data_IF_314215755026
#
_entry.id   IF_314215755026
#
_cell.length_a   1.000
_cell.length_b   1.000
_cell.length_c   1.000
_cell.angle_alpha   90.00
_cell.angle_beta   90.00
_cell.angle_gamma   90.00
#
_symmetry.space_group_name_H-M   'P 1'
#
loop_
_entity.id
_entity.type
_entity.pdbx_description
1 polymer ?
#
# COMPACT_ATOMS: atom_id res chain seq x y z
N UNK A 1 21.61 32.38 12.21
CA UNK A 1 22.39 30.97 12.57
C UNK A 1 22.62 30.28 14.06
N UNK A 2 21.51 29.93 14.14
CA UNK A 2 21.09 29.29 15.52
C UNK A 2 20.13 27.87 15.37
N UNK A 3 20.41 27.37 14.30
CA UNK A 3 19.12 26.21 14.48
C UNK A 3 19.63 24.74 13.72
N UNK A 4 20.91 24.84 13.27
CA UNK A 4 22.00 23.91 12.83
C UNK A 4 22.50 22.79 14.29
N UNK A 5 22.53 22.91 15.47
CA UNK A 5 23.20 22.36 16.75
C UNK A 5 22.22 21.18 17.36
N UNK A 6 20.72 21.38 16.80
CA UNK A 6 20.05 20.56 17.52
C UNK A 6 19.51 19.35 16.89
N UNK A 7 20.37 19.07 15.15
CA UNK A 7 20.00 18.00 14.39
C UNK A 7 21.03 17.00 14.44
N UNK A 8 22.41 16.87 15.72
CA UNK A 8 23.12 16.55 15.86
C UNK A 8 22.75 15.02 16.72
N UNK A 9 22.59 14.17 16.03
CA UNK A 9 22.79 12.53 16.51
C UNK A 9 22.00 11.55 16.65
N UNK A 10 20.40 11.78 16.66
CA UNK A 10 19.86 10.99 16.96
C UNK A 10 20.00 9.91 16.29
N UNK A 11 21.19 8.59 16.86
CA UNK A 11 20.78 7.27 16.16
C UNK A 11 19.91 6.98 15.79
N UNK A 12 19.73 6.15 14.18
CA UNK A 12 18.59 5.96 13.99
C UNK A 12 18.33 4.61 14.39
N UNK A 13 17.34 3.81 15.11
CA UNK A 13 16.46 2.84 15.47
C UNK A 13 16.41 1.44 14.41
N UNK A 14 16.23 1.64 13.38
CA UNK A 14 15.60 1.12 12.02
C UNK A 14 16.69 0.02 12.08
N UNK A 15 18.04 0.50 12.48
CA UNK A 15 19.34 -0.84 11.85
C UNK A 15 19.49 -2.07 12.87
N UNK A 16 18.65 -1.69 13.83
CA UNK A 16 18.54 -3.03 15.27
C UNK A 16 18.04 -3.63 14.92
N UNK A 17 16.74 -3.00 14.80
CA UNK A 17 15.35 -4.66 14.16
C UNK A 17 15.77 -5.01 13.41
N UNK A 18 16.41 -4.48 11.96
CA UNK A 18 16.92 -5.02 10.84
C UNK A 18 17.34 -6.24 11.02
N UNK A 19 19.04 -5.98 11.55
CA UNK A 19 20.14 -6.96 11.85
C UNK A 19 19.10 -7.89 12.62
N UNK A 20 18.29 -7.92 13.32
CA UNK A 20 17.63 -9.00 14.03
C UNK A 20 16.90 -9.90 13.25
N UNK A 21 15.82 -9.27 12.24
CA UNK A 21 15.16 -9.98 11.01
C UNK A 21 16.18 -10.46 10.29
N UNK A 22 17.09 -9.87 9.92
CA UNK A 22 18.04 -10.19 9.02
C UNK A 22 19.02 -11.27 8.86
N UNK A 23 19.25 -11.08 10.74
CA UNK A 23 20.22 -12.62 10.95
C UNK A 23 18.47 -14.18 11.10
N UNK A 24 17.48 -13.43 11.20
CA UNK A 24 16.67 -14.80 11.45
C UNK A 24 16.26 -15.37 9.99
N UNK A 25 16.02 -14.26 9.30
CA UNK A 25 16.04 -14.59 7.36
C UNK A 25 17.55 -15.89 7.22
N UNK A 26 18.49 -15.66 7.87
CA UNK A 26 19.71 -16.13 7.23
C UNK A 26 19.78 -17.64 7.75
N UNK A 27 19.15 -17.58 9.16
CA UNK A 27 18.84 -18.87 10.12
C UNK A 27 17.81 -20.12 9.80
N UNK A 28 17.12 -19.43 8.72
CA UNK A 28 15.64 -20.08 8.07
C UNK A 28 16.12 -21.34 7.59
N UNK A 29 16.45 -22.40 7.99
CA UNK A 29 16.88 -23.72 7.87
C UNK A 29 15.73 -24.23 6.77
N UNK A 30 14.39 -24.14 7.13
CA UNK A 30 13.04 -24.45 6.25
C UNK A 30 12.16 -24.20 6.51
N UNK A 31 11.44 -24.20 5.58
CA UNK A 31 9.73 -23.61 5.94
C UNK A 31 9.11 -23.81 7.35
N UNK A 32 9.51 -25.33 7.62
CA UNK A 32 8.88 -25.73 8.81
C UNK A 32 9.59 -24.89 10.27
N UNK A 33 10.46 -24.54 10.65
CA UNK A 33 10.99 -24.05 11.42
C UNK A 33 11.34 -22.22 11.37
N UNK A 34 9.99 -21.37 10.99
CA UNK A 34 9.86 -19.91 10.77
C UNK A 34 10.23 -19.33 12.46
N UNK A 35 11.44 -18.41 12.43
CA UNK A 35 12.05 -17.76 14.01
C UNK A 35 10.22 -17.07 14.84
N UNK A 36 9.76 -16.81 14.10
CA UNK A 36 8.96 -16.06 14.21
C UNK A 36 7.06 -16.22 14.05
N UNK A 37 7.50 -17.47 13.57
CA UNK A 37 6.00 -18.18 12.73
C UNK A 37 5.16 -17.38 11.80
N UNK A 38 4.03 -17.52 11.20
CA UNK A 38 3.75 -16.90 10.15
C UNK A 38 2.69 -16.34 10.39
N UNK A 39 2.73 -15.00 9.29
CA UNK A 39 1.62 -13.85 9.38
C UNK A 39 0.45 -14.16 8.57
N UNK A 40 -0.48 -14.18 9.13
CA UNK A 40 -1.93 -14.55 9.09
C UNK A 40 -3.10 -13.34 9.24
N UNK A 41 -4.03 -13.52 8.66
CA UNK A 41 -5.25 -12.66 8.51
C UNK A 41 -5.37 -12.59 10.29
N UNK A 42 -5.50 -11.37 10.35
CA UNK A 42 -6.36 -11.19 11.99
C UNK A 42 -7.90 -11.99 11.76
N UNK A 43 -8.42 -12.37 12.88
CA UNK A 43 -10.29 -13.01 12.32
C UNK A 43 -10.16 -14.07 11.95
N UNK A 44 -8.73 -14.97 11.41
CA UNK A 44 -8.76 -16.24 10.83
C UNK A 44 -8.02 -17.52 11.57
N UNK A 45 -8.28 -18.41 11.97
CA UNK A 45 -7.85 -19.67 12.39
C UNK A 45 -6.86 -20.70 11.90
N UNK A 46 -7.23 -20.11 10.33
CA UNK A 46 -6.27 -20.97 9.12
C UNK A 46 -6.30 -19.56 7.99
N UNK A 47 -5.29 -19.09 7.38
CA UNK A 47 -5.35 -17.84 6.50
C UNK A 47 -4.42 -19.26 5.18
N UNK A 48 -5.12 -18.88 3.89
CA UNK A 48 -4.38 -19.05 2.86
C UNK A 48 -3.53 -18.47 2.42
N UNK A 49 -3.35 -17.03 3.34
CA UNK A 49 -2.29 -16.06 3.17
C UNK A 49 -1.36 -15.95 4.36
N UNK A 50 -0.22 -17.57 3.82
CA UNK A 50 1.02 -17.28 4.83
C UNK A 50 1.97 -16.67 4.44
N UNK A 51 2.86 -15.96 4.92
CA UNK A 51 4.01 -15.35 4.56
C UNK A 51 4.98 -15.67 6.09
N UNK A 52 5.83 -15.47 5.80
CA UNK A 52 6.93 -15.68 7.40
C UNK A 52 6.73 -14.67 7.99
N UNK A 53 6.87 -14.60 9.35
CA UNK A 53 6.62 -13.13 9.95
C UNK A 53 7.79 -12.14 10.17
N UNK A 54 9.22 -13.01 10.20
CA UNK A 54 10.35 -11.95 10.04
C UNK A 54 10.77 -11.31 8.82
N UNK A 55 10.14 -12.11 7.30
CA UNK A 55 10.48 -11.76 6.49
C UNK A 55 9.34 -10.38 5.92
N UNK A 56 8.21 -10.64 6.64
CA UNK A 56 7.25 -9.73 6.84
C UNK A 56 7.51 -7.71 7.18
N UNK A 57 8.28 -7.98 8.54
CA UNK A 57 8.34 -7.13 9.64
C UNK A 57 9.69 -6.57 9.03
N UNK A 58 10.58 -7.18 8.31
CA UNK A 58 11.85 -6.87 7.76
C UNK A 58 11.13 -5.79 6.63
N UNK A 59 10.89 -6.33 5.38
CA UNK A 59 10.44 -5.64 4.55
C UNK A 59 9.59 -4.19 5.15
N UNK A 60 8.59 -4.63 6.08
CA UNK A 60 7.55 -3.49 6.58
C UNK A 60 9.03 -2.41 7.03
N UNK A 61 9.71 -2.20 7.38
CA UNK A 61 10.92 -1.53 8.22
C UNK A 61 11.58 -1.00 7.13
N UNK A 62 12.13 -1.62 6.52
CA UNK A 62 13.15 -1.42 5.11
C UNK A 62 12.20 -0.63 4.23
N UNK A 63 10.98 -0.84 4.17
CA UNK A 63 10.24 0.28 3.00
C UNK A 63 9.23 1.20 3.53
N UNK A 64 8.98 1.48 4.83
CA UNK A 64 8.09 2.33 5.43
C UNK A 64 8.82 3.14 5.03
N UNK A 65 7.83 4.56 4.88
CA UNK A 65 7.93 5.94 4.94
C UNK A 65 8.60 6.36 6.09
N UNK A 66 8.25 5.64 7.12
CA UNK A 66 8.93 6.18 8.53
C UNK A 66 9.43 4.44 9.28
N UNK A 67 10.73 4.54 8.73
CA UNK A 67 11.35 2.66 9.17
C UNK A 67 11.86 3.57 11.14
N UNK A 68 11.57 4.16 12.08
CA UNK A 68 11.91 4.29 12.65
C UNK A 68 10.89 4.29 13.40
N UNK A 69 9.91 4.41 12.91
CA UNK A 69 8.10 4.25 13.80
C UNK A 69 8.19 3.45 13.85
N UNK A 70 8.31 2.41 12.69
CA UNK A 70 8.10 0.91 12.75
C UNK A 70 9.00 0.11 13.64
N UNK A 71 10.27 0.33 13.61
CA UNK A 71 11.00 -0.15 14.23
C UNK A 71 10.99 -0.05 15.63
N UNK A 72 10.65 1.41 16.47
CA UNK A 72 9.81 1.03 17.66
C UNK A 72 8.78 0.42 18.33
N UNK A 73 8.14 0.37 16.80
CA UNK A 73 6.48 -0.60 17.40
C UNK A 73 7.32 -1.79 17.90
N UNK A 74 7.90 -2.44 16.98
CA UNK A 74 8.94 -3.56 16.77
C UNK A 74 9.62 -3.91 17.68
N UNK A 75 10.57 -3.00 18.42
CA UNK A 75 11.22 -3.07 19.69
C UNK A 75 10.03 -2.71 20.67
N UNK A 76 8.71 -2.33 21.14
CA UNK A 76 8.46 -2.12 22.43
C UNK A 76 7.56 -3.59 22.59
N UNK A 77 7.30 -4.21 20.80
CA UNK A 77 6.64 -5.59 21.22
C UNK A 77 7.90 -7.13 21.40
N UNK A 78 8.71 -6.61 20.59
CA UNK A 78 10.02 -7.68 21.22
C UNK A 78 10.24 -7.54 22.88
N UNK A 79 9.86 -6.54 23.38
CA UNK A 79 10.07 -6.42 25.27
C UNK A 79 9.28 -7.14 25.46
N UNK A 80 7.82 -7.62 25.09
CA UNK A 80 6.63 -8.05 25.70
C UNK A 80 7.00 -9.82 25.59
N UNK A 81 8.17 -10.15 25.00
CA UNK A 81 8.50 -11.96 24.62
C UNK A 81 8.97 -12.39 26.15
N UNK A 82 7.99 -12.03 27.49
CA UNK A 82 8.37 -12.32 28.43
C UNK A 82 10.43 -12.59 28.94
N UNK A 83 10.98 -11.95 28.67
CA UNK A 83 12.35 -12.00 28.50
C UNK A 83 13.29 -10.95 28.76
N UNK A 84 13.60 -10.68 30.31
CA UNK A 84 13.81 -9.74 30.75
C UNK A 84 15.11 -8.87 30.55
N UNK A 85 15.48 -9.43 29.51
CA UNK A 85 17.11 -9.37 29.09
C UNK A 85 16.55 -8.84 28.08
N UNK A 86 15.92 -9.05 27.35
CA UNK A 86 15.37 -9.01 25.75
C UNK A 86 14.95 -7.17 25.86
N UNK A 87 14.02 -7.53 26.75
CA UNK A 87 13.17 -6.29 27.51
C UNK A 87 14.24 -5.09 28.10
N UNK A 88 15.15 -5.24 28.51
CA UNK A 88 15.82 -4.48 28.69
C UNK A 88 17.26 -3.92 27.67
N UNK A 89 17.12 -5.11 26.77
CA UNK A 89 18.12 -4.64 25.36
C UNK A 89 17.38 -3.31 24.62
N UNK A 90 15.95 -4.10 24.25
CA UNK A 90 14.94 -3.19 23.68
C UNK A 90 14.62 -1.37 24.01
N UNK A 91 14.58 -1.41 25.13
CA UNK A 91 14.40 -0.53 26.31
C UNK A 91 16.00 0.51 25.93
N UNK A 92 16.96 -0.28 25.78
CA UNK A 92 18.15 0.68 25.81
C UNK A 92 18.43 1.07 24.03
N UNK A 93 18.00 0.61 23.15
CA UNK A 93 17.88 0.84 21.66
C UNK A 93 16.40 2.01 22.18
N UNK A 94 15.32 1.92 21.91
CA UNK A 94 14.36 2.58 22.15
C UNK A 94 14.75 4.55 22.77
N UNK A 95 15.94 4.35 23.88
CA UNK A 95 16.00 5.21 24.66
C UNK A 95 17.22 5.42 24.34
N UNK A 96 18.01 4.80 23.56
CA UNK A 96 19.08 5.49 22.57
C UNK A 96 20.05 5.68 23.65
N UNK A 97 20.28 4.30 24.60
CA UNK A 97 21.70 4.19 25.75
C UNK A 97 22.17 3.28 25.18
N UNK A 98 21.77 2.47 24.37
CA UNK A 98 22.53 0.76 23.55
C UNK A 98 23.89 1.40 23.08
N UNK A 99 24.68 1.21 23.50
CA UNK A 99 26.46 0.96 23.18
C UNK A 99 26.49 0.31 22.18
N UNK A 100 26.32 -0.87 21.86
CA UNK A 100 26.46 -2.33 21.10
C UNK A 100 26.13 -2.04 19.51
N UNK A 101 27.10 -2.48 18.73
CA UNK A 101 26.86 -2.57 17.36
C UNK A 101 25.33 -3.02 16.96
N UNK A 102 24.34 -2.68 16.10
CA UNK A 102 23.53 -3.68 15.85
C UNK A 102 23.37 -5.06 15.20
N UNK A 103 24.82 -5.74 15.08
CA UNK A 103 25.19 -7.15 14.77
C UNK A 103 25.13 -7.94 16.19
N UNK A 104 25.76 -7.39 17.14
CA UNK A 104 25.84 -7.95 18.37
C UNK A 104 24.57 -7.82 19.01
N UNK A 105 24.19 -6.50 18.90
CA UNK A 105 22.74 -6.65 19.92
C UNK A 105 21.87 -7.87 19.23
N UNK A 106 22.01 -7.81 17.58
CA UNK A 106 21.03 -8.55 17.03
C UNK A 106 21.32 -10.48 17.46
N UNK A 107 22.57 -10.38 17.86
CA UNK A 107 23.06 -11.95 17.68
C UNK A 107 22.64 -12.35 19.11
N UNK A 108 22.80 -11.30 20.41
CA UNK A 108 22.36 -10.75 21.65
C UNK A 108 20.85 -11.01 21.76
N UNK A 109 20.01 -11.18 21.41
CA UNK A 109 18.62 -10.84 21.33
C UNK A 109 18.30 -11.79 20.43
N UNK A 110 19.32 -12.46 19.45
CA UNK A 110 18.47 -13.93 18.88
C UNK A 110 18.73 -15.23 20.02
N UNK A 111 20.07 -15.06 20.80
CA UNK A 111 20.23 -16.08 21.38
C UNK A 111 19.23 -16.18 22.35
N UNK A 112 18.90 -15.23 22.99
CA UNK A 112 18.00 -15.09 24.37
C UNK A 112 16.20 -15.83 23.81
N UNK A 113 16.43 -14.87 22.63
CA UNK A 113 14.71 -15.55 21.93
C UNK A 113 14.90 -17.38 21.50
N UNK A 114 15.97 -17.86 21.77
CA UNK A 114 15.88 -19.23 21.70
C UNK A 114 15.26 -20.02 23.00
N UNK A 115 15.65 -19.49 24.05
CA UNK A 115 16.03 -19.82 25.10
C UNK A 115 14.20 -20.35 25.57
N UNK A 116 13.99 -21.47 25.99
CA UNK A 116 12.43 -22.10 26.57
C UNK A 116 11.65 -21.17 27.52
N UNK A 117 10.53 -20.63 26.84
CA UNK A 117 9.86 -19.65 27.61
C UNK A 117 9.45 -18.02 27.37
N UNK A 118 10.33 -17.96 26.25
CA UNK A 118 9.95 -17.11 24.69
C UNK A 118 8.51 -16.65 24.34
N UNK A 119 7.63 -15.69 24.77
CA UNK A 119 6.51 -15.33 24.17
C UNK A 119 6.89 -14.83 22.75
N UNK A 120 7.12 -15.07 21.62
CA UNK A 120 6.87 -14.52 20.21
C UNK A 120 5.76 -13.86 19.63
N UNK A 121 4.75 -14.44 20.53
CA UNK A 121 2.87 -14.15 19.87
C UNK A 121 2.70 -12.49 19.52
N UNK A 122 3.64 -11.65 20.43
CA UNK A 122 3.19 -10.59 20.32
C UNK A 122 4.28 -9.65 19.00
N UNK A 123 5.02 -10.67 18.49
CA UNK A 123 6.02 -9.99 17.08
C UNK A 123 5.25 -10.57 16.19
N UNK A 124 4.38 -11.97 16.23
CA UNK A 124 3.50 -12.45 15.48
C UNK A 124 1.92 -11.56 14.86
N UNK A 125 1.39 -11.02 16.16
CA UNK A 125 0.36 -10.33 16.48
C UNK A 125 0.63 -8.91 15.46
N UNK A 126 1.70 -8.34 15.84
CA UNK A 126 1.97 -6.74 15.33
C UNK A 126 2.13 -7.32 13.57
N UNK A 127 2.63 -8.21 12.97
CA UNK A 127 3.34 -8.82 12.02
C UNK A 127 1.57 -8.63 11.27
N UNK A 128 0.79 -9.65 11.46
CA UNK A 128 -0.93 -9.77 11.26
C UNK A 128 -1.25 -8.34 11.36
N UNK A 129 -1.23 -7.59 12.07
CA UNK A 129 -1.92 -6.14 12.15
C UNK A 129 -1.34 -5.81 10.96
N UNK A 130 -0.65 -5.57 10.48
CA UNK A 130 0.06 -4.83 9.51
C UNK A 130 -0.15 -5.72 8.56
N UNK A 131 -0.10 -7.15 8.25
CA UNK A 131 -0.06 -8.10 6.89
C UNK A 131 -2.40 -7.91 6.65
N UNK A 132 -2.80 -7.83 7.59
CA UNK A 132 -4.09 -7.33 7.18
C UNK A 132 -4.40 -6.09 7.04
N UNK A 133 -4.14 -5.15 7.70
CA UNK A 133 -4.63 -3.69 7.56
C UNK A 133 -3.66 -2.73 6.45
N UNK A 134 -2.90 -3.19 6.28
CA UNK A 134 -1.77 -2.55 5.30
C UNK A 134 -1.70 -3.24 3.98
N UNK A 135 -1.14 -4.77 3.88
CA UNK A 135 -1.22 -4.96 2.33
C UNK A 135 -2.45 -5.66 2.06
N UNK A 136 -3.00 -6.18 2.71
CA UNK A 136 -4.17 -6.76 2.14
C UNK A 136 -5.02 -5.51 1.88
N UNK A 137 -5.26 -4.87 2.78
CA UNK A 137 -6.28 -3.85 2.91
C UNK A 137 -5.70 -2.57 1.16
N UNK A 138 -4.94 -2.99 0.83
CA UNK A 138 -4.32 -2.32 -0.60
C UNK A 138 -4.42 -2.68 -1.58
N UNK A 139 -5.02 -4.30 -1.77
CA UNK A 139 -5.19 -5.61 -2.75
C UNK A 139 -6.60 -5.29 -3.11
N UNK A 140 -7.09 -5.20 -4.30
CA UNK A 140 -7.91 -5.33 -4.92
C UNK A 140 -8.88 -6.63 -5.21
N UNK A 141 -9.19 -7.48 -3.88
CA UNK A 141 -9.60 -8.70 -4.65
C UNK A 141 -11.26 -8.39 -5.10
N UNK A 142 -11.43 -8.16 -6.65
CA UNK A 142 -12.68 -8.78 -6.88
C UNK A 142 -13.46 -10.30 -6.74
N UNK A 143 -13.80 -10.13 -5.88
CA UNK A 143 -14.78 -11.69 -5.79
C UNK A 143 -15.75 -11.35 -6.98
N UNK A 144 -16.71 -12.18 -7.05
CA UNK A 144 -17.59 -11.78 -8.00
C UNK A 144 -19.11 -12.72 -7.05
N UNK A 145 -20.04 -11.67 -6.70
CA UNK A 145 -21.17 -12.23 -6.59
C UNK A 145 -22.51 -10.78 -6.35
N UNK A 146 -23.58 -10.95 -6.53
CA UNK A 146 -24.97 -10.37 -7.50
C UNK A 146 -25.45 -9.37 -6.80
N UNK A 147 -25.25 -9.04 -5.13
CA UNK A 147 -26.16 -7.90 -4.07
C UNK A 147 -25.49 -6.53 -3.82
N UNK A 148 -24.44 -6.63 -4.01
CA UNK A 148 -23.38 -5.51 -3.29
C UNK A 148 -23.46 -4.22 -3.97
N UNK A 149 -23.93 -2.85 -3.60
CA UNK A 149 -23.51 -1.65 -3.83
C UNK A 149 -22.33 -1.37 -4.73
N UNK A 150 -21.90 -0.89 -5.94
CA UNK A 150 -20.72 -0.63 -6.13
C UNK A 150 -20.14 0.47 -5.99
N UNK A 151 -18.95 0.37 -6.67
CA UNK A 151 -18.15 1.12 -6.81
C UNK A 151 -19.10 2.22 -8.04
N UNK A 152 -19.49 3.84 -7.73
CA UNK A 152 -20.87 4.23 -8.57
C UNK A 152 -19.80 3.94 -10.21
N UNK A 153 -20.56 3.11 -10.45
CA UNK A 153 -20.70 2.12 -12.20
C UNK A 153 -20.04 3.20 -12.91
N UNK A 154 -18.72 2.45 -13.45
CA UNK A 154 -17.76 2.74 -15.09
C UNK A 154 -19.05 3.72 -15.51
N UNK A 155 -19.48 4.90 -15.80
CA UNK A 155 -20.06 5.59 -17.03
C UNK A 155 -19.39 5.71 -18.11
N UNK A 156 -20.42 4.99 -19.01
CA UNK A 156 -19.83 4.53 -20.20
C UNK A 156 -19.59 5.59 -20.95
N UNK A 157 -20.69 6.68 -20.71
CA UNK A 157 -21.04 8.13 -21.12
C UNK A 157 -19.53 8.77 -21.90
N UNK A 158 -19.79 8.83 -23.42
CA UNK A 158 -18.57 9.21 -24.49
C UNK A 158 -18.78 10.83 -24.29
N UNK A 159 -17.52 11.37 -24.51
CA UNK A 159 -16.97 12.23 -24.56
C UNK A 159 -16.63 13.11 -23.14
N UNK A 160 -15.17 13.63 -23.17
CA UNK A 160 -15.35 14.64 -21.68
C UNK A 160 -15.82 16.04 -22.35
N UNK A 161 -16.84 16.44 -21.46
CA UNK A 161 -17.39 17.99 -22.28
C UNK A 161 -16.06 18.71 -21.35
N UNK A 162 -15.32 20.16 -22.16
CA UNK A 162 -14.47 20.17 -22.06
C UNK A 162 -15.04 21.71 -21.30
N UNK A 163 -15.05 21.59 -19.80
CA UNK A 163 -15.74 22.38 -19.11
C UNK A 163 -14.81 23.57 -18.65
N UNK A 164 -15.92 24.75 -17.58
CA UNK A 164 -14.93 26.09 -17.23
C UNK A 164 -14.70 25.79 -16.24
N UNK A 165 -13.92 26.77 -15.83
CA UNK A 165 -13.45 26.95 -14.01
C UNK A 165 -14.22 26.92 -13.05
N UNK A 166 -15.82 27.42 -13.05
CA UNK A 166 -16.47 27.39 -12.37
C UNK A 166 -17.10 26.32 -12.11
N UNK A 167 -16.98 25.17 -13.17
CA UNK A 167 -17.28 23.97 -13.53
C UNK A 167 -16.59 22.53 -12.40
N UNK A 168 -15.40 23.30 -12.06
CA UNK A 168 -14.08 22.43 -11.70
C UNK A 168 -14.40 22.47 -10.31
N UNK A 169 -14.92 23.43 -9.37
CA UNK A 169 -15.35 23.65 -8.19
C UNK A 169 -16.52 22.68 -7.77
N UNK A 170 -17.71 22.64 -8.90
CA UNK A 170 -18.54 21.78 -8.74
C UNK A 170 -18.09 20.65 -8.41
N UNK A 171 -17.24 19.99 -9.57
CA UNK A 171 -16.98 18.77 -9.67
C UNK A 171 -16.01 18.16 -8.35
N UNK A 172 -15.40 18.96 -8.11
CA UNK A 172 -14.30 18.61 -6.99
C UNK A 172 -15.57 18.44 -5.79
N UNK A 173 -16.60 19.46 -5.49
CA UNK A 173 -17.27 19.41 -4.75
C UNK A 173 -18.53 18.04 -4.54
N UNK A 174 -18.47 17.36 -5.83
CA UNK A 174 -19.27 16.32 -6.35
C UNK A 174 -18.46 14.91 -6.26
N UNK A 175 -17.11 15.09 -6.65
CA UNK A 175 -16.25 14.17 -6.05
C UNK A 175 -16.03 13.86 -4.57
N UNK A 176 -15.93 14.95 -3.62
CA UNK A 176 -15.21 14.73 -2.78
C UNK A 176 -16.70 14.40 -1.08
N UNK A 177 -17.99 15.07 -1.99
CA UNK A 177 -18.97 15.33 -1.04
C UNK A 177 -20.02 14.28 -1.24
N UNK A 178 -20.31 14.16 -2.54
CA UNK A 178 -21.34 13.10 -2.90
C UNK A 178 -20.33 11.72 -3.80
N UNK A 179 -19.02 11.74 -3.70
CA UNK A 179 -18.97 10.42 -3.64
C UNK A 179 -18.70 10.26 -5.18
N UNK A 180 -19.03 11.24 -6.14
CA UNK A 180 -19.16 11.17 -7.41
C UNK A 180 -17.70 10.33 -8.46
N UNK A 181 -18.05 9.27 -8.87
CA UNK A 181 -16.72 8.38 -9.70
C UNK A 181 -16.89 9.44 -10.94
N UNK A 182 -17.93 9.83 -11.64
CA UNK A 182 -17.97 10.26 -12.98
C UNK A 182 -17.66 12.18 -12.85
N UNK A 183 -17.67 12.40 -11.98
CA UNK A 183 -17.21 13.84 -11.80
C UNK A 183 -15.50 13.91 -11.29
N UNK A 184 -14.85 12.90 -10.19
CA UNK A 184 -13.34 12.18 -10.08
C UNK A 184 -12.62 12.11 -11.71
N UNK A 185 -13.95 11.12 -12.53
CA UNK A 185 -13.31 10.89 -13.67
C UNK A 185 -12.92 12.02 -14.91
N UNK A 186 -13.48 12.90 -15.24
CA UNK A 186 -14.02 14.00 -15.74
C UNK A 186 -12.66 14.94 -15.08
N UNK A 187 -11.87 15.31 -13.70
CA UNK A 187 -11.51 16.26 -12.74
C UNK A 187 -10.62 15.58 -13.48
N UNK A 188 -9.49 13.95 -13.55
CA UNK A 188 -8.61 13.45 -13.47
C UNK A 188 -8.26 13.47 -15.53
N UNK A 189 -9.52 13.68 -16.01
CA UNK A 189 -8.98 13.84 -17.30
C UNK A 189 -8.63 15.06 -18.03
N UNK A 190 -9.47 16.04 -17.34
CA UNK A 190 -8.95 17.63 -17.38
C UNK A 190 -7.63 17.87 -16.83
N UNK A 191 -7.14 16.98 -15.82
CA UNK A 191 -5.75 17.24 -15.12
C UNK A 191 -4.67 16.70 -16.13
N UNK A 192 -4.49 15.30 -16.54
CA UNK A 192 -4.02 14.56 -17.67
C UNK A 192 -4.00 14.87 -18.95
N UNK A 193 -5.31 14.88 -19.59
CA UNK A 193 -5.93 15.03 -20.67
C UNK A 193 -6.43 14.00 -21.30
N UNK A 194 -6.56 13.41 -22.57
CA UNK A 194 -7.24 12.94 -22.77
C UNK A 194 -6.21 11.26 -22.99
N UNK A 195 -5.20 10.63 -23.06
CA UNK A 195 -4.71 9.72 -23.42
C UNK A 195 -3.74 9.25 -21.74
N UNK A 196 -3.87 7.88 -21.87
CA UNK A 196 -3.36 7.45 -20.39
C UNK A 196 -2.06 7.90 -20.72
N UNK A 197 -1.50 8.26 -19.81
CA UNK A 197 0.07 8.71 -19.19
C UNK A 197 1.04 7.44 -19.31
N UNK A 198 0.41 6.39 -19.12
CA UNK A 198 1.77 4.95 -18.94
C UNK A 198 1.63 4.53 -20.45
N UNK A 199 0.40 4.24 -21.03
CA UNK A 199 0.63 3.48 -22.08
C UNK A 199 0.48 4.19 -23.99
N UNK A 200 0.24 5.61 -23.51
CA UNK A 200 0.06 6.77 -24.62
C UNK A 200 -1.97 6.47 -25.34
N UNK A 201 -2.35 5.65 -24.79
CA UNK A 201 -3.58 5.17 -25.59
C UNK A 201 -4.30 6.36 -25.37
N UNK A 202 -5.24 6.50 -26.25
CA UNK A 202 -6.42 7.63 -26.52
C UNK A 202 -7.55 7.02 -25.55
N UNK A 203 -8.20 7.93 -25.14
CA UNK A 203 -9.49 7.25 -24.22
C UNK A 203 -10.92 8.10 -25.06
N UNK A 204 -10.32 8.31 -26.20
CA UNK A 204 -11.20 9.38 -27.00
C UNK A 204 -10.99 8.99 -28.42
N UNK A 205 -12.44 9.04 -29.82
CA UNK A 205 -12.12 8.62 -30.42
C UNK A 205 -10.82 9.14 -31.89
N UNK A 206 -10.49 8.44 -32.79
CA UNK A 206 -11.28 7.26 -33.44
C UNK A 206 -10.39 5.75 -32.79
N UNK A 207 -9.56 6.05 -31.72
CA UNK A 207 -8.54 4.41 -31.04
C UNK A 207 -8.75 4.26 -29.59
N UNK A 208 -10.14 4.34 -29.14
CA UNK A 208 -10.81 5.09 -28.20
C UNK A 208 -10.52 3.51 -27.43
N UNK A 209 -9.86 3.46 -26.08
CA UNK A 209 -9.52 2.55 -24.99
C UNK A 209 -10.42 3.10 -23.77
N UNK A 210 -11.02 1.91 -22.93
CA UNK A 210 -12.00 2.79 -21.63
C UNK A 210 -11.21 3.02 -20.74
N UNK A 211 -10.94 4.35 -20.66
CA UNK A 211 -10.35 4.72 -19.15
C UNK A 211 -10.98 4.14 -18.06
N UNK A 212 -9.86 3.89 -17.00
CA UNK A 212 -10.29 3.68 -15.50
C UNK A 212 -9.90 4.98 -14.77
N UNK A 213 -10.88 5.55 -13.67
CA UNK A 213 -10.64 6.21 -12.84
C UNK A 213 -9.76 5.34 -11.33
N UNK A 214 -8.75 5.57 -11.42
CA UNK A 214 -7.80 4.42 -10.64
C UNK A 214 -7.39 5.55 -9.16
N UNK A 215 -7.94 4.97 -8.04
CA UNK A 215 -7.18 5.17 -7.06
C UNK A 215 -6.02 4.60 -6.54
N UNK A 216 -5.41 5.44 -6.13
CA UNK A 216 -3.83 5.26 -5.59
C UNK A 216 -3.86 4.73 -4.44
N UNK A 217 -4.66 5.11 -3.13
CA UNK A 217 -5.39 4.18 -2.37
C UNK A 217 -6.38 3.97 -2.59
N UNK A 218 -6.70 2.81 -2.44
CA UNK A 218 -8.09 2.02 -2.50
C UNK A 218 -9.21 2.74 -1.85
N UNK A 219 -10.73 2.85 -3.10
CA UNK A 219 -11.83 3.88 -1.97
C UNK A 219 -11.88 3.15 -1.14
N UNK A 220 -11.92 1.63 -0.66
CA UNK A 220 -12.51 0.92 0.53
C UNK A 220 -11.57 1.21 1.38
N UNK A 221 -10.79 1.36 1.94
CA UNK A 221 -9.74 2.35 2.85
C UNK A 221 -10.97 3.65 3.40
N UNK A 222 -11.55 4.16 2.83
CA UNK A 222 -12.02 5.19 3.42
C UNK A 222 -12.99 5.17 4.94
N UNK A 223 -13.29 4.45 4.88
CA UNK A 223 -14.24 3.80 6.37
C UNK A 223 -13.21 3.10 7.36
N UNK A 224 -12.35 2.67 6.90
CA UNK A 224 -11.57 1.50 8.22
C UNK A 224 -10.65 2.11 9.07
N UNK A 225 -10.73 2.11 10.63
CA UNK A 225 -10.27 2.81 11.19
C UNK A 225 -8.84 1.82 11.34
N UNK A 226 -9.16 0.96 11.51
CA UNK A 226 -7.77 -0.16 11.35
C UNK A 226 -6.54 -0.27 10.90
N UNK A 227 -7.48 0.14 9.42
CA UNK A 227 -6.32 0.77 8.23
C UNK A 227 -5.46 1.58 8.58
N UNK A 228 -6.67 2.78 9.00
CA UNK A 228 -6.27 3.85 8.92
C UNK A 228 -5.15 4.37 9.73
N UNK A 229 -5.21 3.62 11.15
CA UNK A 229 -4.35 3.25 12.25
C UNK A 229 -2.65 2.81 11.90
N UNK A 230 -3.11 1.75 10.89
CA UNK A 230 -1.76 0.78 10.32
C UNK A 230 -1.21 1.85 9.53
N UNK A 231 -2.34 2.88 8.64
CA UNK A 231 -1.39 3.66 7.57
C UNK A 231 -0.38 5.16 8.73
N UNK A 232 -1.37 5.17 9.67
CA UNK A 232 -0.55 6.53 10.18
C UNK A 232 0.35 6.32 10.87
N UNK A 233 0.77 4.56 11.80
CA UNK A 233 1.56 4.56 12.48
C UNK A 233 3.17 4.40 10.70
N UNK A 234 2.68 3.41 10.18
CA UNK A 234 3.37 2.92 8.72
C UNK A 234 4.11 4.60 8.64
N UNK A 235 3.44 5.58 8.37
CA UNK A 235 3.58 6.68 7.80
C UNK A 235 4.19 7.69 8.71
N UNK A 236 4.42 7.15 10.23
CA UNK A 236 5.51 8.17 10.91
C UNK A 236 4.19 9.30 11.38
N UNK A 237 2.54 9.15 11.19
CA UNK A 237 1.48 10.11 11.06
C UNK A 237 1.77 11.03 10.21
N UNK A 238 2.25 11.09 9.41
CA UNK A 238 2.18 12.47 7.92
C UNK A 238 0.93 11.89 7.46
N UNK A 239 0.21 11.16 7.12
CA UNK A 239 -1.26 10.39 7.02
C UNK A 239 -2.40 9.96 8.11
N UNK A 240 -2.96 11.19 8.46
CA UNK A 240 -3.63 10.43 9.72
C UNK A 240 -5.18 10.27 9.20
N UNK A 241 -6.05 9.27 9.97
CA UNK A 241 -7.31 9.00 9.44
C UNK A 241 -8.30 10.27 8.83
N UNK A 242 -7.76 11.76 9.22
CA UNK A 242 -8.34 13.03 8.54
C UNK A 242 -8.07 13.09 7.12
N UNK A 243 -6.88 12.97 6.94
CA UNK A 243 -6.08 13.53 5.45
C UNK A 243 -7.09 12.20 5.15
N UNK A 244 -6.58 10.88 5.23
CA UNK A 244 -7.17 10.05 4.38
C UNK A 244 -8.42 9.96 3.83
N UNK A 245 -9.92 10.32 4.84
CA UNK A 245 -11.01 10.46 4.75
C UNK A 245 -11.34 11.59 4.03
N UNK A 246 -10.41 12.55 3.84
CA UNK A 246 -10.57 13.83 3.22
C UNK A 246 -10.09 13.34 1.39
N UNK A 247 -9.20 12.90 1.13
CA UNK A 247 -8.73 12.90 0.13
C UNK A 247 -9.23 11.40 -0.65
N UNK A 248 -9.58 10.86 0.14
CA UNK A 248 -9.93 9.31 -0.87
C UNK A 248 -10.68 9.22 -1.86
N UNK A 249 -11.70 9.94 -2.34
CA UNK A 249 -12.41 10.25 -3.58
C UNK A 249 -12.11 11.75 -4.06
N UNK A 250 -10.80 12.18 -3.87
CA UNK A 250 -10.17 13.11 -4.45
C UNK A 250 -9.11 12.90 -5.63
N UNK A 251 -9.01 13.92 -6.89
CA UNK A 251 -8.04 13.75 -7.96
C UNK A 251 -6.37 13.15 -7.05
N UNK A 252 -6.29 14.01 -6.44
CA UNK A 252 -4.80 13.88 -5.78
C UNK A 252 -4.23 12.55 -4.78
N UNK A 253 -5.97 11.41 -4.89
CA UNK A 253 -5.59 10.05 -4.76
C UNK A 253 -6.33 9.07 -6.09
N UNK A 254 -6.15 9.63 -7.53
CA UNK A 254 -6.29 9.17 -8.54
C UNK A 254 -5.57 9.71 -9.87
N UNK A 255 -6.02 8.27 -10.62
CA UNK A 255 -5.03 8.39 -11.96
C UNK A 255 -6.04 8.12 -12.95
N UNK A 256 -5.77 8.61 -14.10
CA UNK A 256 -6.48 8.17 -15.41
C UNK A 256 -5.94 6.92 -16.00
N UNK A 257 -6.26 5.75 -16.45
CA UNK A 257 -5.51 5.00 -16.48
C UNK A 257 -5.94 4.06 -17.97
N UNK A 258 -5.54 3.51 -18.75
CA UNK A 258 -6.38 1.98 -19.52
C UNK A 258 -6.44 0.89 -18.40
N UNK A 259 -6.90 0.11 -19.03
CA UNK A 259 -7.65 -1.02 -18.10
C UNK A 259 -6.28 -1.91 -17.95
N UNK A 260 -4.95 -2.56 -18.39
CA UNK A 260 -4.06 -3.33 -18.32
C UNK A 260 -2.99 -2.53 -17.50
N UNK A 261 -2.98 -1.57 -17.64
CA UNK A 261 -1.93 -0.59 -16.86
C UNK A 261 -2.79 -0.34 -15.27
N UNK A 262 -4.29 -0.18 -15.08
CA UNK A 262 -4.56 -0.28 -14.16
C UNK A 262 -5.00 -1.64 -13.41
N UNK A 263 -5.18 -2.55 -13.87
CA UNK A 263 -5.24 -3.91 -13.28
C UNK A 263 -3.46 -4.41 -12.63
N UNK A 264 -2.63 -4.11 -13.65
CA UNK A 264 -1.01 -4.14 -13.38
C UNK A 264 -0.82 -3.18 -11.73
N UNK A 265 -1.51 -2.33 -11.31
CA UNK A 265 -1.54 -1.30 -10.41
C UNK A 265 -2.13 -2.04 -9.25
N UNK A 266 -3.49 -2.38 -9.40
CA UNK A 266 -5.09 -2.29 -8.68
C UNK A 266 -4.51 -3.82 -8.09
N UNK A 267 -4.69 -4.71 -9.02
CA UNK A 267 -4.59 -6.24 -8.83
C UNK A 267 -2.90 -6.77 -8.09
N UNK A 268 -2.14 -6.18 -9.11
CA UNK A 268 -1.21 -6.98 -9.01
C UNK A 268 0.07 -6.22 -8.04
N UNK A 269 -0.18 -4.35 -7.90
CA UNK A 269 0.93 -4.36 -6.96
C UNK A 269 2.08 -3.98 -7.88
N UNK A 270 1.89 -4.18 -9.12
CA UNK A 270 3.41 -4.95 -9.72
C UNK A 270 4.41 -3.26 -10.24
N UNK A 271 3.77 -2.24 -9.74
CA UNK A 271 4.47 -1.16 -9.72
C UNK A 271 3.55 -0.07 -8.99
N UNK A 272 4.55 1.22 -9.04
CA UNK A 272 4.00 2.38 -8.20
C UNK A 272 4.44 3.75 -8.59
N UNK A 273 4.25 4.91 -7.94
CA UNK A 273 4.46 6.40 -8.33
C UNK A 273 5.64 6.98 -6.95
N UNK A 274 6.89 6.96 -7.75
CA UNK A 274 7.65 7.84 -6.78
C UNK A 274 7.87 9.31 -7.00
N UNK A 275 7.00 10.02 -5.95
CA UNK A 275 7.13 11.30 -5.92
C UNK A 275 8.47 12.19 -5.05
N UNK A 276 8.97 13.07 -5.66
CA UNK A 276 10.54 13.26 -5.21
C UNK A 276 10.47 15.46 -5.26
N UNK A 277 10.18 15.40 -4.33
CA UNK A 277 10.97 16.94 -4.71
C UNK A 277 12.21 17.83 -4.66
N UNK A 278 12.10 18.46 -6.07
CA UNK A 278 13.54 18.67 -6.83
C UNK A 278 13.10 19.81 -7.72
N UNK A 279 14.17 20.77 -7.80
CA UNK A 279 14.13 22.02 -8.75
C UNK A 279 13.04 22.53 -8.10
N UNK A 280 12.51 23.27 -6.87
CA UNK A 280 11.43 23.50 -6.43
C UNK A 280 9.95 23.09 -6.76
N UNK A 281 9.93 21.68 -7.28
CA UNK A 281 8.67 21.09 -7.89
C UNK A 281 8.52 19.57 -7.56
N UNK A 282 7.30 19.39 -7.18
CA UNK A 282 7.22 17.55 -7.37
C UNK A 282 7.33 17.18 -8.50
N UNK A 283 8.34 16.18 -8.70
CA UNK A 283 8.18 15.33 -9.82
C UNK A 283 8.32 14.10 -9.44
N UNK A 284 7.54 13.16 -10.68
CA UNK A 284 6.85 11.81 -10.32
C UNK A 284 7.77 10.91 -11.45
N UNK A 285 8.31 9.54 -10.75
CA UNK A 285 8.58 8.42 -11.60
C UNK A 285 8.15 7.37 -11.27
N UNK A 286 7.85 6.67 -12.67
CA UNK A 286 7.39 5.33 -12.62
C UNK A 286 8.18 3.79 -12.04
N UNK A 287 8.27 3.81 -10.97
CA UNK A 287 8.63 2.17 -10.96
C UNK A 287 8.09 1.30 -10.56
N UNK A 288 8.95 0.12 -11.24
CA UNK A 288 8.59 -1.38 -11.05
C UNK A 288 8.88 -1.77 -9.63
N UNK A 289 7.61 -2.37 -9.39
CA UNK A 289 8.31 -2.86 -8.36
C UNK A 289 8.12 -5.08 -8.59
N UNK A 290 7.59 -5.20 -9.37
CA UNK A 290 7.10 -6.89 -9.90
C UNK A 290 7.42 -7.21 -11.60
N UNK A 291 9.00 -7.20 -11.96
CA UNK A 291 9.15 -7.17 -13.24
C UNK A 291 8.05 -7.91 -14.00
N UNK A 292 7.57 -9.23 -13.58
CA UNK A 292 7.47 -10.10 -14.44
C UNK A 292 5.23 -9.78 -14.21
N UNK A 293 5.27 -9.19 -13.52
CA UNK A 293 3.43 -8.63 -13.67
C UNK A 293 3.17 -7.06 -13.76
N UNK A 294 4.12 -6.55 -14.60
CA UNK A 294 3.70 -5.16 -15.39
C UNK A 294 3.09 -5.19 -16.79
N UNK A 295 2.24 -4.71 -16.90
CA UNK A 295 1.61 -4.81 -18.03
C UNK A 295 2.59 -4.57 -19.41
N UNK A 296 2.56 -5.59 -20.70
CA UNK A 296 3.29 -4.97 -22.02
C UNK A 296 2.95 -4.04 -22.40
N UNK A 297 1.60 -3.10 -21.74
CA UNK A 297 1.14 -1.88 -22.80
C UNK A 297 1.48 -0.65 -22.19
N UNK A 298 2.02 -0.98 -21.13
CA UNK A 298 2.92 0.30 -20.39
C UNK A 298 4.23 0.13 -21.31
N UNK A 299 4.36 1.93 -21.81
CA UNK A 299 5.33 2.29 -22.67
C UNK A 299 7.09 2.67 -21.83
N UNK A 300 6.58 3.06 -20.47
CA UNK A 300 7.37 3.61 -20.30
C UNK A 300 8.30 2.39 -19.22
N UNK A 301 9.61 2.78 -19.13
CA UNK A 301 10.92 2.03 -18.17
C UNK A 301 10.91 2.43 -16.27
N UNK A 302 11.65 1.58 -16.10
CA UNK A 302 11.84 2.24 -14.55
C UNK A 302 12.94 3.30 -14.01
N UNK A 303 11.85 4.51 -13.81
CA UNK A 303 12.72 6.01 -13.18
C UNK A 303 12.09 6.80 -14.22
N UNK A 304 11.35 6.68 -15.23
CA UNK A 304 11.12 7.30 -16.14
C UNK A 304 9.96 8.47 -15.40
N UNK A 305 9.83 9.86 -15.86
CA UNK A 305 9.17 10.93 -15.19
C UNK A 305 7.78 10.80 -15.90
N UNK A 306 6.94 10.62 -14.99
CA UNK A 306 5.13 10.48 -15.34
C UNK A 306 5.05 12.33 -15.28
N UNK A 307 4.82 12.90 -16.63
CA UNK A 307 3.96 14.32 -17.05
C UNK A 307 2.71 14.31 -16.90
N UNK A 308 2.17 14.68 -15.19
CA UNK A 308 0.92 15.24 -15.08
C UNK A 308 0.56 16.29 -15.39
N UNK A 309 -0.84 16.40 -15.42
CA UNK A 309 -0.90 18.38 -15.39
C UNK A 309 -1.26 18.74 -16.63
N UNK A 310 -0.73 17.63 -17.72
CA UNK A 310 -0.74 18.14 -19.19
C UNK A 310 -2.24 18.39 -20.24
N UNK A 311 -3.40 18.21 -19.05
CA UNK A 311 -4.65 18.61 -19.87
C UNK A 311 -4.93 19.77 -20.02
N UNK A 312 -6.13 19.88 -20.97
CA UNK A 312 -5.88 21.32 -21.51
C UNK A 312 -7.51 22.02 -20.71
N UNK A 313 -6.67 22.39 -19.60
CA UNK A 313 -7.62 23.76 -18.60
C UNK A 313 -7.55 24.74 -19.26
N UNK A 314 -8.03 25.69 -19.72
CA UNK A 314 -7.47 26.96 -20.63
C UNK A 314 -7.12 27.64 -20.08
N UNK A 315 -6.03 27.75 -21.00
CA UNK A 315 -5.18 29.75 -20.39
C UNK A 315 -4.52 29.13 -18.91
N UNK A 316 -3.27 28.20 -19.03
CA UNK A 316 -2.34 28.27 -18.15
C UNK A 316 -2.33 27.24 -16.81
N UNK A 317 -1.53 26.12 -16.38
CA UNK A 317 -1.80 25.64 -15.55
C UNK A 317 -3.09 24.94 -15.19
N UNK A 318 -2.72 23.54 -14.97
CA UNK A 318 -4.09 23.02 -15.04
C UNK A 318 -4.56 23.34 -12.92
N UNK A 319 -6.02 23.90 -12.89
CA UNK A 319 -6.58 24.09 -11.72
C UNK A 319 -6.92 22.76 -10.95
N UNK A 320 -6.61 21.72 -11.84
CA UNK A 320 -7.07 20.21 -10.96
C UNK A 320 -5.51 20.58 -10.13
N UNK A 321 -5.69 19.71 -8.80
CA UNK A 321 -4.93 19.26 -8.10
C UNK A 321 -4.24 17.52 -8.57
N UNK A 322 -2.54 17.71 -8.69
CA UNK A 322 -1.87 16.87 -9.04
C UNK A 322 -1.85 15.75 -8.06
N UNK A 323 -2.02 14.23 -8.34
CA UNK A 323 -1.28 13.66 -7.44
C UNK A 323 -0.57 13.63 -5.71
N UNK A 324 -0.96 13.29 -5.11
CA UNK A 324 -0.64 13.74 -3.73
C UNK A 324 0.94 12.76 -3.67
N UNK A 325 1.93 13.86 -3.21
CA UNK A 325 3.24 12.93 -3.40
C UNK A 325 3.70 11.95 -2.30
N UNK A 326 2.42 12.42 -0.95
CA UNK A 326 2.71 11.17 0.12
C UNK A 326 1.74 9.81 0.20
N UNK A 327 0.64 10.26 -0.77
CA UNK A 327 -0.31 9.23 -1.39
C UNK A 327 0.48 8.35 -1.99
N UNK A 328 0.94 8.96 -3.13
CA UNK A 328 1.45 7.76 -4.50
C UNK A 328 2.64 7.44 -3.79
N UNK A 329 3.84 8.08 -2.62
CA UNK A 329 4.85 7.12 -2.00
C UNK A 329 4.35 6.04 -1.54
N UNK A 330 3.21 6.45 -0.17
CA UNK A 330 2.82 5.11 0.12
C UNK A 330 2.55 3.77 -0.47
N UNK A 331 1.53 4.43 -1.70
CA UNK A 331 1.30 2.96 -2.61
C UNK A 331 2.50 2.01 -2.94
N UNK A 332 3.45 3.10 -3.44
CA UNK A 332 4.58 2.32 -3.69
C UNK A 332 5.66 1.55 -2.48
N UNK A 333 5.15 2.27 -1.38
CA UNK A 333 5.84 1.60 -0.34
C UNK A 333 5.11 0.12 0.50
N UNK A 334 3.97 0.65 -0.17
CA UNK A 334 3.35 -0.84 0.30
C UNK A 334 3.50 -2.52 -0.71
N UNK A 335 3.41 -1.62 -1.79
CA UNK A 335 3.29 -2.50 -3.06
C UNK A 335 5.07 -3.21 -2.88
N UNK A 336 6.42 -2.22 -2.34
CA UNK A 336 7.61 -3.15 -2.09
C UNK A 336 7.35 -4.00 -0.82
N UNK A 337 6.63 -3.47 0.43
CA UNK A 337 6.47 -4.60 1.31
C UNK A 337 5.93 -5.91 1.06
N UNK A 338 4.76 -5.76 0.52
CA UNK A 338 4.29 -7.08 -0.47
C UNK A 338 5.14 -7.87 -1.23
N UNK A 339 6.11 -7.01 -2.14
CA UNK A 339 6.69 -8.28 -2.96
C UNK A 339 8.13 -8.36 -2.24
N UNK A 340 8.72 -7.37 -1.22
CA UNK A 340 10.19 -8.36 -0.71
C UNK A 340 9.54 -9.48 0.14
N UNK A 341 8.59 -9.36 1.08
CA UNK A 341 7.95 -10.18 1.85
C UNK A 341 7.43 -11.20 1.73
N UNK A 342 7.28 -11.61 0.30
CA UNK A 342 6.70 -12.91 -0.49
C UNK A 342 5.05 -12.79 -0.42
N UNK A 343 4.27 -11.97 0.62
CA UNK A 343 3.03 -11.73 -0.35
C UNK A 343 2.11 -11.82 -1.42
N UNK A 344 3.09 -10.49 -2.41
CA UNK A 344 2.98 -10.94 -3.66
C UNK A 344 2.54 -12.29 -4.25
N UNK A 345 3.32 -13.14 -4.06
CA UNK A 345 3.23 -14.54 -4.29
C UNK A 345 2.32 -15.40 -3.73
N UNK A 346 2.14 -14.97 -2.85
CA UNK A 346 1.01 -15.57 -1.78
C UNK A 346 -0.37 -15.47 -2.81
N UNK A 347 -0.47 -14.19 -2.93
CA UNK A 347 -1.51 -13.65 -3.80
C UNK A 347 -2.19 -13.72 -5.22
N UNK A 348 -0.94 -13.98 -5.86
CA UNK A 348 -0.44 -14.50 -7.21
C UNK A 348 -1.91 -15.44 -7.35
N UNK A 349 -1.47 -16.67 -6.71
CA UNK A 349 -2.35 -17.87 -6.43
C UNK A 349 -3.58 -17.60 -6.56
N UNK A 350 -4.01 -17.01 -5.88
CA UNK A 350 -5.27 -17.22 -5.52
C UNK A 350 -5.99 -16.43 -6.60
N UNK A 351 -5.39 -15.76 -7.55
CA UNK A 351 -5.74 -14.46 -8.97
C UNK A 351 -6.10 -15.93 -10.09
N UNK A 352 -5.39 -16.95 -10.02
CA UNK A 352 -4.93 -18.08 -10.92
C UNK A 352 -5.90 -19.11 -10.64
N UNK A 353 -6.77 -19.32 -9.82
CA UNK A 353 -7.90 -20.22 -9.25
C UNK A 353 -8.88 -20.17 -9.55
N UNK A 354 -9.31 -19.01 -10.12
CA UNK A 354 -10.67 -18.05 -10.38
C UNK A 354 -10.90 -19.25 -12.08
N UNK A 355 -11.47 -20.39 -12.26
CA UNK A 355 -11.70 -20.83 -13.25
C UNK A 355 -12.95 -20.22 -14.05
N UNK A 356 -13.06 -20.25 -15.45
CA UNK A 356 -13.34 -20.09 -16.80
C UNK A 356 -15.74 -19.95 -16.70
N UNK A 357 -16.30 -20.73 -15.22
CA UNK A 357 -17.44 -20.73 -15.31
C UNK A 357 -18.57 -20.11 -14.09
N UNK A 358 -18.37 -18.75 -13.75
CA UNK A 358 -19.00 -18.11 -12.86
C UNK A 358 -19.17 -16.40 -13.31
N UNK A 359 -20.46 -16.25 -13.51
CA UNK A 359 -20.96 -15.23 -14.09
C UNK A 359 -20.49 -13.56 -13.45
N UNK A 360 -20.05 -12.70 -14.05
CA UNK A 360 -19.26 -11.33 -14.15
C UNK A 360 -20.33 -10.28 -13.13
N UNK A 361 -19.63 -10.60 -11.50
CA UNK A 361 -19.81 -9.19 -10.43
C UNK A 361 -18.72 -8.90 -9.40
N UNK A 362 -18.23 -7.25 -9.72
CA UNK A 362 -17.13 -7.73 -8.67
C UNK A 362 -17.60 -7.13 -6.99
N UNK A 363 -16.68 -8.06 -6.28
CA UNK A 363 -17.18 -7.48 -4.70
C UNK A 363 -16.01 -7.10 -4.14
N UNK A 364 -15.66 -6.12 -2.83
CA UNK A 364 -14.78 -5.24 -2.76
C UNK A 364 -14.62 -5.88 -0.98
N UNK A 365 -13.71 -6.18 -0.16
CA UNK A 365 -13.49 -5.95 1.00
C UNK A 365 -13.39 -4.87 1.81
N UNK A 366 -14.93 -4.93 2.06
CA UNK A 366 -15.34 -3.79 3.72
C UNK A 366 -16.53 -2.98 2.77
N UNK A 367 -17.25 -3.65 1.95
CA UNK A 367 -18.53 -3.28 1.03
C UNK A 367 -19.40 -3.84 2.39
N UNK A 368 -20.56 -2.73 2.84
CA UNK A 368 -21.56 -2.25 3.39
C UNK A 368 -22.55 -3.91 3.40
N UNK A 369 -22.16 -4.69 2.69
CA UNK A 369 -23.10 -5.40 2.56
C UNK A 369 -22.56 -7.37 2.49
N UNK A 370 -21.30 -6.83 2.26
CA UNK A 370 -20.64 -8.35 3.19
C UNK A 370 -18.85 -7.66 4.04
N UNK A 371 -19.59 -8.84 5.13
CA UNK A 371 -18.20 -8.20 6.18
C UNK A 371 -16.81 -9.17 5.12
N UNK A 372 -16.08 -8.28 5.53
CA UNK A 372 -14.61 -9.31 5.45
C UNK A 372 -14.24 -10.42 5.58
N UNK A 373 -15.19 -11.07 6.72
CA UNK A 373 -15.25 -12.35 6.90
C UNK A 373 -15.78 -13.14 6.03
N UNK A 374 -16.75 -13.37 5.16
CA UNK A 374 -17.94 -13.65 4.51
C UNK A 374 -17.41 -13.59 3.11
N UNK A 375 -16.38 -12.78 2.70
CA UNK A 375 -15.97 -12.37 1.38
C UNK A 375 -14.43 -13.95 1.82
N UNK A 376 -14.03 -13.62 2.71
CA UNK A 376 -12.54 -14.39 3.12
C UNK A 376 -12.83 -15.76 3.38
N UNK A 377 -14.10 -16.25 3.89
CA UNK A 377 -14.76 -17.39 4.02
C UNK A 377 -14.79 -18.14 2.94
N UNK A 378 -15.04 -17.16 1.84
CA UNK A 378 -15.58 -17.78 0.05
C UNK A 378 -14.00 -18.56 -0.72
N UNK A 379 -13.51 -17.11 -0.17
CA UNK A 379 -11.74 -17.54 -1.05
C UNK A 379 -11.47 -18.37 -0.12
N UNK A 380 -11.09 -18.79 1.00
CA UNK A 380 -10.62 -19.88 1.81
C UNK A 380 -11.34 -20.85 1.15
N UNK A 381 -12.89 -20.99 1.07
CA UNK A 381 -13.50 -22.85 0.56
C UNK A 381 -12.50 -23.01 -0.74
N UNK A 382 -12.66 -21.62 -1.60
CA UNK A 382 -12.41 -22.28 -2.93
C UNK A 382 -11.06 -22.96 -3.15
N UNK A 383 -9.99 -22.06 -1.68
CA UNK A 383 -8.62 -22.77 -1.90
C UNK A 383 -8.23 -23.96 -1.31
N UNK A 384 -9.47 -24.82 -0.93
CA UNK A 384 -9.45 -25.96 -0.21
C UNK A 384 -9.68 -26.86 -0.81
N UNK A 385 -10.23 -26.70 -2.51
CA UNK A 385 -10.48 -27.60 -3.66
C UNK A 385 -9.08 -27.71 -4.30
#
# INVERSE_FOLDING_TARGET
MQSNEKEMNSRPLAPYPLALLQLMIREEASAENLPLGTATRVGVERSAYNVPAHHFLEALIRHAPSPDTIAREFLVELGRCRILVVESLAEAVCNRTCTDPPDDWAVTVRQQLQEPGADITKLTELTNHYFSYLVIAFLHFQVRDPGGKKTPQDTVHPTPNLRCIEEIEELLSAATTRRSQSALKDLVTLRDGVNCLLTGFSFVFPRRVIARCAHIIPFSVGTKTQTHSAIEAFTGHKLDAKFIQKYINHPRNALNLQNDAHDSMDKDLAWGIEANFSDNQWKYYYRIVRPYAVSPVINLTDGEQIAFGNGTSGSGRSVVPLPDPMISNLHLAVARVSYASGASEVFDRFLDDDNENACDVPVYFGGPFMSDDVLMRRLEVLACY
#
